data_IF_191810028225
#
_entry.id   IF_191810028225
#
_cell.length_a   1.000
_cell.length_b   1.000
_cell.length_c   1.000
_cell.angle_alpha   90.00
_cell.angle_beta   90.00
_cell.angle_gamma   90.00
#
_symmetry.space_group_name_H-M   'P 1'
#
loop_
_entity.id
_entity.type
_entity.pdbx_description
1 polymer ?
#
# COMPACT_ATOMS: atom_id res chain seq x y z
N UNK A 1 -5.81 -12.96 13.27
CA UNK A 1 -6.39 -12.36 12.61
C UNK A 1 -6.04 -13.61 11.22
N UNK A 2 -6.33 -14.08 9.70
CA UNK A 2 -5.67 -14.66 8.87
C UNK A 2 -5.50 -13.64 7.94
N UNK A 3 -4.27 -12.83 7.12
CA UNK A 3 -4.77 -11.96 6.24
C UNK A 3 -5.20 -13.07 5.04
N UNK A 4 -5.57 -12.54 4.26
CA UNK A 4 -5.25 -13.53 2.52
C UNK A 4 -4.23 -12.52 2.28
N UNK A 5 -3.07 -13.68 1.36
CA UNK A 5 -1.82 -13.55 0.63
C UNK A 5 -2.15 -12.52 0.11
N UNK A 6 -3.02 -12.30 -1.24
CA UNK A 6 -3.35 -10.90 -2.20
C UNK A 6 -2.75 -9.83 -1.00
N UNK A 7 -3.01 -9.55 0.15
CA UNK A 7 -3.17 -8.39 0.69
C UNK A 7 -1.77 -8.15 1.95
N UNK A 8 -1.12 -9.33 2.11
CA UNK A 8 0.03 -9.46 2.63
C UNK A 8 1.42 -9.03 1.68
N UNK A 9 2.36 -8.02 2.23
CA UNK A 9 3.44 -8.43 2.01
C UNK A 9 4.62 -8.06 2.66
N UNK A 10 5.59 -7.86 2.23
CA UNK A 10 6.79 -7.62 3.01
C UNK A 10 8.11 -6.36 2.47
N UNK A 11 7.65 -5.94 3.79
CA UNK A 11 8.93 -4.53 3.60
C UNK A 11 10.50 -4.99 3.55
N UNK A 12 11.36 -3.73 2.81
CA UNK A 12 12.36 -4.33 2.30
C UNK A 12 13.48 -4.67 3.78
N UNK A 13 13.09 -4.95 5.04
CA UNK A 13 13.49 -5.66 5.86
C UNK A 13 13.11 -6.91 6.55
N UNK A 14 12.28 -7.14 5.32
CA UNK A 14 11.56 -8.74 5.27
C UNK A 14 10.54 -8.91 6.57
N UNK A 15 9.85 -7.59 7.22
CA UNK A 15 8.83 -7.87 7.81
C UNK A 15 7.13 -7.79 7.18
N UNK A 16 6.58 -9.16 7.49
CA UNK A 16 5.59 -9.19 7.47
C UNK A 16 4.32 -7.80 7.01
N UNK A 17 4.15 -7.06 6.50
CA UNK A 17 2.75 -6.36 6.12
C UNK A 17 1.07 -6.69 5.64
N UNK A 18 0.69 -5.91 6.00
CA UNK A 18 -0.80 -5.82 5.20
C UNK A 18 -0.94 -4.40 4.79
N UNK A 19 -1.22 -4.56 3.52
CA UNK A 19 -1.49 -3.68 2.57
C UNK A 19 -2.99 -2.97 2.66
N UNK A 20 -2.79 -2.15 3.26
CA UNK A 20 -4.36 -1.72 3.85
C UNK A 20 -5.29 -0.15 3.02
N UNK A 21 -6.39 -0.03 2.51
CA UNK A 21 -6.94 0.34 2.11
C UNK A 21 -6.74 2.15 2.82
N UNK A 22 -6.35 3.01 2.38
CA UNK A 22 -6.42 4.56 3.37
C UNK A 22 -7.61 5.04 2.40
N UNK A 23 -7.84 5.55 1.49
CA UNK A 23 -8.35 6.23 0.26
C UNK A 23 -8.18 5.70 -1.78
N UNK A 24 -9.82 5.92 -1.64
CA UNK A 24 -9.70 5.34 -3.52
C UNK A 24 -10.41 6.66 -4.10
N UNK A 25 -9.88 6.76 -5.17
CA UNK A 25 -10.83 7.50 -6.10
C UNK A 25 -10.26 7.41 -7.72
N UNK A 26 -9.54 8.82 -8.34
CA UNK A 26 -8.91 8.73 -9.75
C UNK A 26 -6.96 8.46 -9.36
N UNK A 27 -6.98 7.75 -7.69
CA UNK A 27 -5.84 7.28 -7.55
C UNK A 27 -6.35 6.48 -6.30
N UNK A 28 -4.97 5.88 -5.94
CA UNK A 28 -5.04 4.60 -4.41
C UNK A 28 -4.34 5.08 -3.59
N UNK A 29 -4.74 5.16 -2.77
CA UNK A 29 -4.07 4.87 -1.43
C UNK A 29 -4.04 4.46 -0.02
N UNK A 30 -2.95 3.43 0.20
CA UNK A 30 -2.38 2.32 0.69
C UNK A 30 -1.67 2.82 2.31
N UNK A 31 -2.05 2.21 3.13
CA UNK A 31 -0.81 1.98 4.27
C UNK A 31 -0.72 0.71 4.55
N UNK A 32 0.34 0.54 5.71
CA UNK A 32 1.46 -0.71 5.68
C UNK A 32 0.52 -1.29 7.39
N UNK A 33 -0.22 -2.04 7.66
CA UNK A 33 -0.29 -2.48 9.22
C UNK A 33 0.30 -3.38 9.41
N UNK A 34 0.70 -3.48 10.95
CA UNK A 34 0.93 -5.09 11.57
C UNK A 34 0.43 -5.67 11.27
N UNK A 35 0.58 -7.20 10.68
CA UNK A 35 -0.89 -8.07 10.54
C UNK A 35 -1.57 -8.65 11.79
N UNK A 36 -0.58 -8.40 12.96
CA UNK A 36 -1.03 -8.78 14.81
C UNK A 36 -1.26 -7.69 15.17
N UNK A 37 -1.33 -6.48 15.05
CA UNK A 37 -1.93 -5.55 15.85
C UNK A 37 -2.87 -4.50 15.18
N UNK A 38 -2.67 -4.24 13.93
CA UNK A 38 -3.39 -3.35 13.01
C UNK A 38 -3.30 -1.92 13.11
N UNK A 39 -1.96 -1.72 13.83
CA UNK A 39 -1.38 -0.41 13.86
C UNK A 39 -0.37 -0.49 12.81
N UNK A 40 -0.32 0.82 11.94
CA UNK A 40 0.57 1.31 11.22
C UNK A 40 1.94 0.83 11.49
N UNK A 41 2.69 -0.04 11.08
CA UNK A 41 3.83 -0.74 10.72
C UNK A 41 4.85 0.42 10.25
N UNK A 42 5.10 1.35 9.54
CA UNK A 42 5.23 2.78 9.14
C UNK A 42 4.33 3.87 9.19
N UNK A 43 4.96 5.27 8.84
CA UNK A 43 4.49 6.63 8.88
C UNK A 43 4.40 6.69 7.61
N UNK A 44 5.19 6.15 6.84
CA UNK A 44 4.66 6.13 5.08
C UNK A 44 3.55 5.32 4.61
N UNK A 45 3.49 5.99 3.55
CA UNK A 45 1.87 5.57 2.76
C UNK A 45 2.77 5.17 1.55
N UNK A 46 1.72 4.66 0.21
CA UNK A 46 2.44 4.34 -1.09
C UNK A 46 0.87 5.25 -1.78
N UNK A 47 0.94 5.58 -2.82
CA UNK A 47 0.43 6.15 -3.34
C UNK A 47 0.75 5.65 -5.25
N UNK A 48 -0.69 5.06 -5.45
CA UNK A 48 -1.07 4.81 -6.80
C UNK A 48 -1.68 5.31 -7.70
N UNK A 49 -1.08 5.98 -8.61
CA UNK A 49 -1.53 7.31 -10.11
C UNK A 49 -1.73 5.98 -10.98
N UNK A 50 -3.35 5.93 -11.67
CA UNK A 50 -3.49 5.97 -13.08
C UNK A 50 -3.42 7.44 -13.99
N UNK A 51 -3.36 6.79 -14.50
CA UNK A 51 -3.16 7.98 -16.44
C UNK A 51 -4.57 7.41 -16.88
N UNK A 52 -5.17 7.73 -18.27
CA UNK A 52 -6.25 7.99 -18.96
C UNK A 52 -6.00 6.31 -20.14
N UNK A 53 -4.52 6.17 -20.10
CA UNK A 53 -4.13 4.68 -20.61
C UNK A 53 -4.37 3.32 -19.96
N UNK A 54 -4.83 3.80 -18.50
CA UNK A 54 -4.78 2.37 -17.69
C UNK A 54 -3.15 2.33 -16.86
N UNK A 55 -1.72 3.14 -17.61
CA UNK A 55 -0.52 3.17 -16.95
C UNK A 55 -0.36 3.62 -15.74
N UNK A 56 -0.11 2.63 -14.63
CA UNK A 56 0.16 2.99 -13.47
C UNK A 56 1.32 3.64 -13.10
N UNK A 57 1.66 4.56 -12.09
CA UNK A 57 2.95 5.01 -11.82
C UNK A 57 2.75 5.39 -9.84
N UNK A 58 3.52 4.60 -9.43
CA UNK A 58 3.61 4.26 -7.99
C UNK A 58 4.93 5.30 -6.87
N UNK A 59 4.45 5.61 -5.81
CA UNK A 59 5.35 5.86 -5.14
C UNK A 59 5.14 6.41 -4.17
N UNK A 60 6.09 5.88 -3.15
CA UNK A 60 6.53 6.36 -1.66
C UNK A 60 5.95 7.53 -0.85
N UNK A 61 5.04 8.05 -0.02
CA UNK A 61 5.32 9.00 0.69
C UNK A 61 5.17 8.97 1.62
N UNK A 62 6.75 9.82 2.53
CA UNK A 62 7.55 9.55 3.47
C UNK A 62 7.28 10.46 4.12
N UNK A 63 6.79 11.04 5.23
CA UNK A 63 6.80 12.27 6.48
C UNK A 63 8.61 12.63 6.62
N UNK A 64 8.77 13.70 6.49
CA UNK A 64 10.03 14.39 7.11
C UNK A 64 9.85 14.31 8.36
N UNK A 65 11.22 14.67 9.00
CA UNK A 65 11.32 15.18 10.64
C UNK A 65 10.30 15.79 11.36
N UNK A 66 10.01 17.05 10.53
CA UNK A 66 9.13 18.08 10.88
C UNK A 66 7.63 17.59 11.04
N UNK A 67 7.14 16.39 10.15
CA UNK A 67 5.84 16.23 9.94
C UNK A 67 5.16 17.15 8.79
N UNK A 68 6.00 18.23 8.35
CA UNK A 68 4.76 19.57 7.69
C UNK A 68 5.21 18.90 6.03
N UNK A 69 6.57 18.15 5.88
CA UNK A 69 7.25 18.33 4.38
C UNK A 69 6.92 16.04 4.15
N UNK A 70 6.96 16.49 2.95
CA UNK A 70 7.02 14.59 2.46
C UNK A 70 8.00 14.54 1.55
N UNK A 71 8.49 13.54 1.48
CA UNK A 71 9.49 13.03 0.48
C UNK A 71 8.49 11.80 -0.49
N UNK A 72 8.44 12.29 -1.71
CA UNK A 72 7.79 11.21 -2.34
C UNK A 72 9.16 10.52 -3.25
N UNK A 73 8.66 9.44 -3.16
CA UNK A 73 10.19 8.39 -3.84
C UNK A 73 9.31 7.50 -4.80
N UNK A 74 9.64 7.76 -5.87
CA UNK A 74 9.12 6.13 -7.22
C UNK A 74 9.60 5.08 -6.24
N UNK A 75 8.42 4.17 -6.07
CA UNK A 75 8.31 2.87 -6.47
C UNK A 75 9.29 2.08 -6.98
N UNK A 76 10.19 1.22 -6.54
CA UNK A 76 10.80 0.07 -7.79
C UNK A 76 10.13 -0.61 -8.42
N UNK A 77 9.93 -0.83 -9.70
CA UNK A 77 9.59 -1.83 -10.35
C UNK A 77 9.75 -3.51 -10.22
N UNK A 78 10.19 -3.54 -9.26
CA UNK A 78 10.58 -4.67 -8.66
C UNK A 78 9.23 -5.73 -9.09
N UNK A 79 8.94 -6.45 -10.00
CA UNK A 79 7.97 -7.29 -10.68
C UNK A 79 8.06 -8.34 -10.11
N UNK A 80 8.92 -8.75 -9.31
CA UNK A 80 9.33 -10.51 -9.13
C UNK A 80 8.81 -10.65 -7.59
N UNK A 81 8.12 -9.63 -6.85
CA UNK A 81 7.72 -9.68 -5.37
C UNK A 81 6.46 -9.26 -5.48
N UNK A 82 5.42 -8.83 -6.63
CA UNK A 82 4.20 -8.50 -6.63
C UNK A 82 3.50 -9.55 -6.87
N UNK A 83 1.83 -9.81 -6.06
CA UNK A 83 1.34 -10.88 -6.06
C UNK A 83 0.87 -10.38 -7.94
N UNK A 84 0.94 -11.27 -8.46
CA UNK A 84 -0.17 -11.37 -9.94
C UNK A 84 -1.19 -10.55 -10.04
N UNK A 85 -2.16 -10.92 -8.72
CA UNK A 85 -3.42 -9.88 -8.84
C UNK A 85 -3.22 -8.70 -7.00
N UNK A 86 -2.12 -8.13 -7.41
CA UNK A 86 -2.36 -7.12 -5.82
C UNK A 86 -3.65 -6.55 -5.30
N UNK A 87 -3.69 -6.86 -4.10
CA UNK A 87 -5.47 -6.79 -3.31
C UNK A 87 -5.23 -5.33 -1.84
N UNK A 88 -6.01 -4.70 -1.94
CA UNK A 88 -5.97 -4.15 -0.54
C UNK A 88 -7.22 -4.42 0.89
N UNK A 89 -6.35 -4.43 1.56
CA UNK A 89 -7.77 -4.51 2.90
C UNK A 89 -8.33 -3.78 3.30
N UNK A 90 -9.95 -3.76 3.02
CA UNK A 90 -10.53 -2.52 3.37
C UNK A 90 -11.13 -2.91 5.27
N UNK A 91 -10.68 -1.99 5.84
CA UNK A 91 -10.59 -2.22 7.04
C UNK A 91 -12.14 -1.90 7.56
N UNK A 92 -12.91 -0.94 6.80
CA UNK A 92 -14.56 -1.20 6.86
C UNK A 92 -15.34 -2.57 7.11
N UNK A 93 -14.68 -2.81 5.79
CA UNK A 93 -15.52 -3.90 5.12
C UNK A 93 -15.07 -5.25 5.58
N UNK A 94 -14.30 -5.10 6.12
CA UNK A 94 -13.24 -6.40 6.83
C UNK A 94 -12.76 -7.31 5.47
N UNK A 95 -12.43 -7.33 4.26
CA UNK A 95 -12.25 -7.83 3.28
C UNK A 95 -11.35 -7.57 2.49
N UNK A 96 -10.76 -8.68 1.20
CA UNK A 96 -10.13 -7.60 0.35
C UNK A 96 -10.74 -7.14 -0.44
N UNK A 97 -10.23 -6.20 -1.43
CA UNK A 97 -10.72 -5.23 -2.69
C UNK A 97 -9.85 -5.27 -3.78
N UNK A 98 -9.78 -5.27 -4.67
CA UNK A 98 -9.04 -5.36 -5.87
C UNK A 98 -8.20 -3.51 -5.42
N UNK A 99 -7.14 -3.20 -6.09
CA UNK A 99 -6.86 -1.94 -6.11
C UNK A 99 -7.57 -0.86 -6.70
N UNK A 100 -8.25 -1.29 -8.28
CA UNK A 100 -9.45 -0.22 -8.51
C UNK A 100 -10.84 -1.33 -8.81
N UNK A 101 -11.78 -0.23 -9.43
CA UNK A 101 -12.85 -0.73 -9.17
C UNK A 101 -13.33 -0.16 -10.50
#
# INVERSE_FOLDING_TARGET
MEFPAEVLTKSRTGKLEVRALDSRGKFLMCKYLDPKTMKPADKKRKIILMDEEGKTREFFIIPLKDGKRYLMIEGEKDDSAKPENPMVWNEREGKAEPLWK
#
